data_IF_065545239606
#
_entry.id   IF_065545239606
#
_cell.length_a   1.000
_cell.length_b   1.000
_cell.length_c   1.000
_cell.angle_alpha   90.00
_cell.angle_beta   90.00
_cell.angle_gamma   90.00
#
_symmetry.space_group_name_H-M   'P 1'
#
loop_
_entity.id
_entity.type
_entity.pdbx_description
1 polymer ?
#
# COMPACT_ATOMS: atom_id res chain seq x y z
N UNK A 1 14.85 -57.35 -2.47
CA UNK A 1 14.41 -56.16 -3.11
C UNK A 1 14.20 -54.86 -1.95
N UNK A 2 15.55 -54.33 -1.93
CA UNK A 2 16.10 -53.17 -1.10
C UNK A 2 15.60 -51.91 -1.58
N UNK A 3 14.40 -51.00 -1.08
CA UNK A 3 14.26 -49.51 -1.39
C UNK A 3 15.21 -48.88 -1.13
N UNK A 4 15.85 -47.76 -1.52
CA UNK A 4 16.72 -47.28 -1.51
C UNK A 4 16.19 -45.62 -0.16
N UNK A 5 17.07 -45.34 0.23
CA UNK A 5 16.13 -44.31 1.25
C UNK A 5 16.77 -43.38 0.60
N UNK A 6 15.77 -42.30 0.62
CA UNK A 6 16.68 -40.98 0.18
C UNK A 6 16.69 -40.03 1.29
N UNK A 7 17.58 -39.51 1.65
CA UNK A 7 18.12 -38.90 2.53
C UNK A 7 17.87 -37.37 2.12
N UNK A 8 16.84 -36.78 2.59
CA UNK A 8 16.72 -35.67 2.75
C UNK A 8 17.25 -34.47 2.97
N UNK A 9 18.19 -33.42 2.25
CA UNK A 9 19.10 -32.90 3.06
C UNK A 9 18.39 -31.62 4.10
N UNK A 10 19.22 -31.86 5.37
CA UNK A 10 18.62 -30.52 6.27
C UNK A 10 18.66 -29.43 6.10
N UNK A 11 17.54 -28.45 6.30
CA UNK A 11 17.63 -27.28 5.91
C UNK A 11 18.77 -26.17 6.57
N UNK A 12 19.03 -25.56 5.74
CA UNK A 12 20.04 -24.37 6.70
C UNK A 12 19.56 -24.20 7.20
N UNK A 13 20.50 -23.88 8.26
CA UNK A 13 20.28 -23.34 9.47
C UNK A 13 19.85 -21.45 9.29
N UNK A 14 18.59 -21.06 9.97
CA UNK A 14 17.81 -19.57 9.85
C UNK A 14 19.18 -18.76 9.93
N UNK A 15 19.28 -17.52 8.64
CA UNK A 15 19.97 -16.56 9.17
C UNK A 15 19.97 -16.09 10.15
N UNK A 16 20.76 -15.93 11.06
CA UNK A 16 20.80 -15.07 12.34
C UNK A 16 20.19 -13.74 12.61
N UNK A 17 19.20 -13.40 13.04
CA UNK A 17 18.35 -12.60 13.35
C UNK A 17 19.07 -11.47 13.78
N UNK A 18 19.57 -9.88 13.19
CA UNK A 18 20.32 -8.90 13.44
C UNK A 18 18.84 -8.09 14.85
N UNK A 19 19.48 -7.60 15.79
CA UNK A 19 18.37 -7.49 16.83
C UNK A 19 17.75 -6.37 16.28
N UNK A 20 16.84 -5.99 16.10
CA UNK A 20 16.14 -4.91 16.08
C UNK A 20 16.47 -3.77 16.43
N UNK A 21 17.40 -2.45 15.38
CA UNK A 21 17.86 -1.31 15.40
C UNK A 21 17.07 -0.65 16.60
N UNK A 22 17.43 -0.47 17.79
CA UNK A 22 16.61 0.94 18.76
C UNK A 22 16.49 2.27 18.07
N UNK A 23 15.24 2.70 18.21
CA UNK A 23 15.12 4.02 17.41
C UNK A 23 15.58 5.08 18.81
N UNK A 24 16.66 5.72 18.29
CA UNK A 24 17.08 6.71 18.92
C UNK A 24 16.14 7.66 19.85
N UNK A 25 16.51 8.26 20.52
CA UNK A 25 15.39 9.09 21.66
C UNK A 25 14.84 10.35 20.79
N UNK A 26 15.89 10.78 20.17
CA UNK A 26 15.16 12.25 19.42
C UNK A 26 13.94 11.63 18.19
N UNK A 27 14.41 10.83 17.38
CA UNK A 27 13.34 9.84 16.60
C UNK A 27 12.26 9.07 17.49
N UNK A 28 12.38 8.65 18.63
CA UNK A 28 11.04 8.17 19.78
C UNK A 28 10.35 9.81 19.84
N UNK A 29 10.78 10.79 20.14
CA UNK A 29 10.19 12.45 20.33
C UNK A 29 9.60 12.58 19.73
N UNK A 30 10.13 12.30 18.21
CA UNK A 30 9.61 12.96 16.66
C UNK A 30 8.53 11.85 16.36
N UNK A 31 8.46 10.95 16.42
CA UNK A 31 7.27 10.07 16.24
C UNK A 31 6.11 10.70 17.29
N UNK A 32 6.67 10.63 18.64
CA UNK A 32 5.10 10.78 19.86
C UNK A 32 4.83 12.40 19.50
N UNK A 33 5.30 13.20 19.35
CA UNK A 33 5.02 14.47 18.91
C UNK A 33 3.92 14.52 17.18
N UNK A 34 4.18 13.65 16.40
CA UNK A 34 3.56 13.68 15.14
C UNK A 34 2.46 13.25 16.00
N UNK A 35 2.52 11.92 16.42
CA UNK A 35 1.40 10.88 17.04
C UNK A 35 0.48 11.90 17.39
N UNK A 36 0.72 12.88 18.46
CA UNK A 36 0.15 13.29 19.00
C UNK A 36 -0.72 15.19 18.90
N UNK A 37 0.14 15.05 17.59
CA UNK A 37 -0.17 16.68 17.22
C UNK A 37 -1.64 16.24 16.46
N UNK A 38 -2.03 17.45 16.72
CA UNK A 38 -3.94 17.48 15.56
C UNK A 38 -3.13 17.62 14.09
N UNK A 39 -3.85 16.56 13.66
CA UNK A 39 -3.44 16.16 11.81
C UNK A 39 -4.34 16.52 11.14
N UNK A 40 -4.41 17.77 10.43
CA UNK A 40 -5.68 17.68 9.56
C UNK A 40 -5.05 17.59 8.13
N UNK A 41 -5.79 16.59 7.10
CA UNK A 41 -5.30 16.66 5.82
C UNK A 41 -5.72 18.39 5.18
N UNK A 42 -4.49 18.57 4.38
CA UNK A 42 -5.41 20.37 3.59
C UNK A 42 -6.72 19.48 2.84
N UNK A 43 -7.38 20.37 2.04
CA UNK A 43 -8.79 20.07 1.44
C UNK A 43 -8.46 20.70 0.03
N UNK A 44 -9.18 19.80 -0.83
CA UNK A 44 -9.00 20.50 -2.12
C UNK A 44 -10.09 21.39 -2.73
N UNK A 45 -9.71 22.42 -3.19
CA UNK A 45 -10.22 23.19 -3.56
C UNK A 45 -10.14 22.85 -5.13
N UNK A 46 -11.78 22.86 -5.38
CA UNK A 46 -11.76 22.91 -6.97
C UNK A 46 -11.31 23.95 -7.66
N UNK A 47 -11.01 24.34 -9.27
CA UNK A 47 -10.98 25.36 -9.87
C UNK A 47 -12.07 25.93 -10.02
N UNK A 48 -11.80 27.68 -10.03
CA UNK A 48 -13.25 27.90 -10.40
C UNK A 48 -13.56 28.38 -11.90
N UNK A 49 -12.76 28.18 -12.98
CA UNK A 49 -12.41 28.14 -14.09
C UNK A 49 -13.10 26.73 -15.07
N UNK A 50 -13.31 25.93 -14.23
CA UNK A 50 -13.65 24.45 -14.49
C UNK A 50 -15.00 23.95 -14.05
N UNK A 51 -15.87 24.61 -13.42
CA UNK A 51 -16.63 24.16 -12.17
C UNK A 51 -17.80 25.33 -12.57
N UNK A 52 -18.76 25.00 -12.67
CA UNK A 52 -20.06 26.21 -12.39
C UNK A 52 -20.37 26.49 -10.86
N UNK A 53 -20.52 27.65 -10.80
CA UNK A 53 -20.90 28.18 -9.19
C UNK A 53 -20.89 27.01 -8.40
N UNK A 54 -22.39 26.65 -8.92
CA UNK A 54 -23.47 25.77 -7.95
C UNK A 54 -22.46 24.24 -7.35
N UNK A 55 -21.64 23.90 -8.98
CA UNK A 55 -21.16 22.51 -8.97
C UNK A 55 -19.72 22.38 -7.74
N UNK A 56 -19.11 24.16 -7.72
CA UNK A 56 -17.85 23.91 -6.60
C UNK A 56 -18.57 24.39 -5.43
N UNK A 57 -19.67 24.69 -5.51
CA UNK A 57 -19.99 24.88 -3.53
C UNK A 57 -20.16 23.32 -3.60
N UNK A 58 -20.51 22.82 -4.11
CA UNK A 58 -20.93 21.02 -3.90
C UNK A 58 -19.75 20.79 -3.70
N UNK A 59 -18.69 20.67 -4.40
CA UNK A 59 -17.52 19.78 -4.37
C UNK A 59 -17.07 20.54 -2.96
N UNK A 60 -16.47 21.40 -2.87
CA UNK A 60 -15.86 22.08 -1.49
C UNK A 60 -17.00 21.77 -0.27
N UNK A 61 -18.15 21.54 -0.23
CA UNK A 61 -19.37 20.89 0.70
C UNK A 61 -18.64 19.62 1.23
N UNK A 62 -18.22 18.62 0.49
CA UNK A 62 -17.58 17.71 0.12
C UNK A 62 -16.61 17.31 1.23
N UNK A 63 -15.20 18.42 1.28
CA UNK A 63 -14.35 18.53 2.22
C UNK A 63 -13.51 17.38 1.57
N UNK A 64 -13.36 17.36 0.91
CA UNK A 64 -12.10 15.97 -0.24
C UNK A 64 -10.72 16.67 0.35
N UNK A 65 -10.00 15.50 0.57
CA UNK A 65 -8.59 15.76 1.22
C UNK A 65 -7.61 15.94 -0.26
N UNK A 66 -7.03 16.39 -0.15
CA UNK A 66 -5.49 17.19 -0.90
C UNK A 66 -4.41 16.12 -0.77
N UNK A 67 -3.97 15.33 -1.84
CA UNK A 67 -2.52 14.59 -1.70
C UNK A 67 -1.80 15.52 -2.62
N UNK A 68 -0.37 15.59 -2.59
CA UNK A 68 0.75 16.26 -3.17
C UNK A 68 1.27 15.00 -4.38
N UNK A 69 0.89 15.33 -5.33
CA UNK A 69 1.72 14.18 -6.48
C UNK A 69 3.27 14.68 -6.65
N UNK A 70 3.87 13.83 -7.53
CA UNK A 70 5.00 13.79 -8.21
C UNK A 70 5.46 15.11 -8.71
N UNK A 71 4.58 15.96 -9.36
CA UNK A 71 4.85 17.16 -9.94
C UNK A 71 3.98 18.54 -9.22
N UNK A 72 3.91 18.67 -7.53
CA UNK A 72 3.52 19.63 -6.57
C UNK A 72 1.91 19.69 -7.09
N UNK A 73 2.02 19.14 -7.14
CA UNK A 73 -0.07 19.60 -8.27
C UNK A 73 -0.92 18.87 -7.33
N UNK A 74 -1.88 19.78 -6.93
CA UNK A 74 -2.88 19.00 -5.55
C UNK A 74 -4.43 18.48 -6.52
N UNK A 75 -4.73 17.53 -6.31
CA UNK A 75 -5.74 16.41 -6.70
C UNK A 75 -6.59 16.53 -5.62
N UNK A 76 -7.68 16.07 -5.49
CA UNK A 76 -8.95 15.67 -4.95
C UNK A 76 -8.46 14.04 -4.45
N UNK A 77 -8.35 13.35 -3.66
CA UNK A 77 -8.16 11.87 -3.01
C UNK A 77 -9.57 11.25 -2.83
N UNK A 78 -10.01 10.85 -3.30
CA UNK A 78 -11.32 10.49 -3.16
C UNK A 78 -10.81 9.03 -2.24
N UNK A 79 -9.66 8.20 -1.96
CA UNK A 79 -9.44 7.12 -0.80
C UNK A 79 -9.43 7.69 0.32
N UNK A 80 -9.48 9.05 0.23
CA UNK A 80 -9.30 9.42 1.77
C UNK A 80 -10.54 9.90 2.16
N UNK A 81 -11.38 10.21 1.45
CA UNK A 81 -12.85 11.15 1.94
C UNK A 81 -13.72 10.61 2.59
N UNK A 82 -13.98 11.15 3.43
CA UNK A 82 -14.76 9.86 4.88
C UNK A 82 -14.12 8.66 5.41
N UNK A 83 -12.78 8.48 5.42
CA UNK A 83 -12.18 7.75 5.72
C UNK A 83 -12.44 7.51 7.37
N UNK A 84 -13.04 5.92 7.39
CA UNK A 84 -13.04 5.72 8.64
C UNK A 84 -14.71 5.79 8.88
N UNK A 85 -15.15 6.81 8.38
CA UNK A 85 -16.92 6.83 8.66
C UNK A 85 -17.10 6.66 7.35
N UNK A 86 -17.28 5.67 6.79
CA UNK A 86 -17.78 5.24 4.92
C UNK A 86 -19.47 4.85 5.24
N UNK A 87 -19.54 4.72 6.14
CA UNK A 87 -21.29 4.24 6.72
C UNK A 87 -22.00 5.22 6.56
N UNK A 88 -21.48 6.62 6.78
CA UNK A 88 -22.17 8.04 6.27
C UNK A 88 -22.31 7.92 4.89
N UNK A 89 -21.97 7.08 3.95
CA UNK A 89 -21.86 7.16 2.39
C UNK A 89 -22.91 6.15 2.23
N UNK A 90 -21.85 4.94 2.91
CA UNK A 90 -23.11 3.23 2.77
C UNK A 90 -23.41 2.78 3.60
N UNK A 91 -24.88 2.77 4.35
CA UNK A 91 -25.31 2.46 5.39
C UNK A 91 -24.66 0.65 5.79
N UNK A 92 -24.69 -0.12 5.30
CA UNK A 92 -24.56 -1.17 4.61
C UNK A 92 -23.07 -1.93 4.81
N UNK A 93 -22.04 -0.67 4.88
CA UNK A 93 -20.64 -0.92 4.71
C UNK A 93 -20.05 -1.68 5.83
N UNK A 94 -20.65 -1.45 7.13
CA UNK A 94 -19.79 -2.51 8.51
C UNK A 94 -20.26 -3.59 8.20
N UNK A 95 -21.47 -4.21 7.74
CA UNK A 95 -21.73 -5.60 7.54
C UNK A 95 -20.47 -6.23 6.60
N UNK A 96 -20.48 -5.94 5.56
CA UNK A 96 -19.48 -6.14 4.62
C UNK A 96 -18.08 -6.46 4.97
N UNK A 97 -17.83 -5.26 5.49
CA UNK A 97 -16.35 -4.98 6.10
C UNK A 97 -16.41 -5.57 7.06
N UNK A 98 -16.98 -6.20 8.45
CA UNK A 98 -16.97 -7.41 9.42
C UNK A 98 -16.74 -8.89 8.20
N UNK A 99 -17.33 -8.33 7.41
CA UNK A 99 -17.61 -9.88 6.59
C UNK A 99 -16.37 -10.20 6.20
N UNK A 100 -15.77 -8.97 5.44
CA UNK A 100 -14.22 -8.94 4.85
C UNK A 100 -13.31 -9.19 5.66
N UNK A 101 -13.33 -9.00 6.97
CA UNK A 101 -11.77 -9.22 7.80
C UNK A 101 -12.22 -10.39 8.75
N UNK A 102 -13.66 -11.15 8.93
CA UNK A 102 -13.56 -11.64 9.95
C UNK A 102 -12.90 -12.69 10.06
N UNK A 103 -11.90 -13.63 8.78
CA UNK A 103 -10.80 -14.31 9.07
C UNK A 103 -9.72 -14.18 9.52
N UNK A 104 -9.11 -15.25 10.14
CA UNK A 104 -7.66 -15.15 11.02
C UNK A 104 -6.24 -15.98 10.02
N UNK A 105 -6.69 -15.46 8.85
CA UNK A 105 -5.68 -16.44 7.74
C UNK A 105 -5.87 -15.04 6.64
N UNK A 106 -4.65 -15.55 5.55
CA UNK A 106 -4.44 -14.26 4.29
C UNK A 106 -5.55 -14.28 3.62
N UNK A 107 -5.95 -12.92 3.39
CA UNK A 107 -7.19 -12.51 2.43
C UNK A 107 -6.71 -11.78 0.79
N UNK A 108 -7.16 -12.65 0.25
CA UNK A 108 -7.01 -11.93 -0.95
C UNK A 108 -8.20 -11.26 -2.15
N UNK A 109 -8.04 -10.10 -2.39
CA UNK A 109 -9.20 -9.11 -2.85
C UNK A 109 -9.30 -8.96 -4.57
N UNK A 110 -10.09 -9.87 -5.09
CA UNK A 110 -9.51 -10.34 -6.34
C UNK A 110 -11.05 -9.42 -6.87
N UNK A 111 -10.92 -7.92 -7.74
CA UNK A 111 -12.15 -7.64 -8.25
C UNK A 111 -11.34 -7.03 -9.45
N UNK A 112 -12.67 -6.02 -10.21
CA UNK A 112 -12.08 -5.68 -11.47
C UNK A 112 -11.77 -3.80 -11.11
N UNK A 113 -10.50 -3.03 -11.87
CA UNK A 113 -10.32 -1.93 -11.56
C UNK A 113 -11.55 -1.29 -11.38
N UNK A 114 -10.72 0.02 -10.10
CA UNK A 114 -11.98 0.65 -10.20
C UNK A 114 -13.23 0.66 -8.73
N UNK A 115 -12.69 -0.81 -9.04
CA UNK A 115 -14.17 -1.75 -7.36
C UNK A 115 -14.13 -0.89 -6.20
N UNK A 116 -13.19 -0.08 -6.07
CA UNK A 116 -12.62 0.20 -4.61
C UNK A 116 -11.65 -0.42 -3.63
N UNK A 117 -11.28 -1.28 -4.28
CA UNK A 117 -9.63 -2.43 -3.80
C UNK A 117 -9.15 -1.48 -2.87
N UNK A 118 -8.20 -0.56 -2.80
CA UNK A 118 -7.35 0.10 -2.07
C UNK A 118 -8.23 0.94 -1.19
N UNK A 119 -9.44 1.49 -1.48
CA UNK A 119 -10.25 2.01 -0.58
C UNK A 119 -10.49 0.90 0.82
N UNK A 120 -11.02 -0.13 0.42
CA UNK A 120 -11.30 -1.40 1.28
C UNK A 120 -10.07 -1.33 2.14
N UNK A 121 -8.72 -1.40 1.73
CA UNK A 121 -7.68 -1.45 2.32
C UNK A 121 -7.35 -0.62 3.29
N UNK A 122 -7.79 0.76 2.94
CA UNK A 122 -7.52 1.59 3.80
C UNK A 122 -8.06 1.76 5.45
N UNK A 123 -9.85 1.59 4.73
CA UNK A 123 -10.50 1.25 5.70
C UNK A 123 -10.18 0.40 6.72
N UNK A 124 -9.89 -0.64 5.95
CA UNK A 124 -9.37 -2.15 7.38
C UNK A 124 -8.02 -1.17 7.90
N UNK A 125 -6.80 -0.81 7.39
CA UNK A 125 -5.73 -0.46 8.08
C UNK A 125 -6.33 1.31 9.05
N UNK A 126 -7.09 1.52 8.78
CA UNK A 126 -7.87 2.64 9.50
C UNK A 126 -8.33 2.40 10.92
N UNK A 127 -9.45 1.08 10.66
CA UNK A 127 -10.19 0.36 11.59
C UNK A 127 -9.36 -0.73 12.55
N UNK A 128 -8.41 -1.43 11.88
CA UNK A 128 -7.54 -2.11 12.15
C UNK A 128 -6.26 -1.89 11.77
N UNK A 129 -4.98 -1.71 13.12
CA UNK A 129 -4.22 -1.31 13.48
C UNK A 129 -3.40 -1.77 12.41
N UNK A 130 -2.67 -1.52 11.08
CA UNK A 130 -1.64 -2.52 10.18
C UNK A 130 -0.96 -1.16 9.58
N UNK A 131 -0.37 -2.22 8.45
CA UNK A 131 1.14 -1.24 7.60
C UNK A 131 0.53 -1.58 5.96
N UNK A 132 0.35 -0.85 5.23
CA UNK A 132 -0.08 -0.60 4.23
C UNK A 132 1.42 -0.37 3.05
N UNK A 133 1.37 -1.48 2.47
CA UNK A 133 2.52 -1.72 1.59
C UNK A 133 1.93 -1.90 -0.29
N UNK A 134 2.67 -0.75 -0.92
CA UNK A 134 2.09 -1.05 -2.37
C UNK A 134 3.36 -1.93 -3.44
N UNK A 135 2.90 -2.72 -3.79
CA UNK A 135 3.35 -3.52 -4.66
C UNK A 135 4.23 -2.73 -6.29
N UNK A 136 3.47 -1.61 -6.50
CA UNK A 136 3.94 -0.77 -7.65
C UNK A 136 3.83 0.60 -7.02
N UNK A 137 4.32 1.86 -7.32
CA UNK A 137 3.81 2.84 -7.19
C UNK A 137 3.54 3.67 -8.08
N UNK A 138 2.69 4.46 -7.94
CA UNK A 138 1.97 5.17 -9.08
C UNK A 138 1.82 7.23 -8.46
N UNK A 139 3.44 7.71 -8.71
CA UNK A 139 2.70 8.84 -8.36
C UNK A 139 2.25 10.04 -8.87
N UNK A 140 1.30 9.68 -10.06
CA UNK A 140 0.48 10.66 -10.66
C UNK A 140 -0.82 10.84 -10.17
N UNK A 141 -1.64 9.61 -9.87
CA UNK A 141 -3.13 9.43 -9.57
C UNK A 141 -3.29 8.80 -8.54
N UNK A 142 -2.16 8.00 -7.09
CA UNK A 142 -2.00 7.41 -6.21
C UNK A 142 -0.94 8.16 -5.49
N UNK A 143 -0.53 8.95 -5.41
CA UNK A 143 0.92 8.97 -4.85
C UNK A 143 1.20 8.61 -3.01
N UNK A 144 -0.11 7.76 -2.60
CA UNK A 144 -0.01 7.28 -1.41
C UNK A 144 0.87 5.83 -1.49
N UNK A 145 2.02 5.83 -0.16
CA UNK A 145 2.55 4.82 -0.46
C UNK A 145 4.28 5.00 -0.36
N UNK A 146 5.12 4.27 -0.90
CA UNK A 146 6.35 4.18 -0.96
C UNK A 146 7.70 3.69 -2.14
N UNK A 147 7.94 4.51 -3.17
CA UNK A 147 8.68 4.17 -4.22
C UNK A 147 9.54 2.95 -3.42
N UNK A 148 10.69 3.61 -2.62
CA UNK A 148 11.83 2.61 -1.90
C UNK A 148 11.23 0.93 -1.90
N UNK A 149 9.72 0.42 -1.33
CA UNK A 149 9.25 -0.55 -1.14
C UNK A 149 9.05 -1.02 -2.87
N UNK A 150 9.22 -0.31 -3.34
CA UNK A 150 8.52 -0.72 -5.39
C UNK A 150 10.16 -1.32 -6.10
N UNK A 151 10.66 -0.24 -5.50
CA UNK A 151 12.24 -0.18 -6.33
C UNK A 151 13.05 -1.50 -5.21
N UNK A 152 12.43 -1.51 -4.43
CA UNK A 152 13.24 -3.28 -3.35
C UNK A 152 13.02 -4.03 -3.89
N UNK A 153 11.56 -4.38 -4.38
CA UNK A 153 10.76 -5.56 -5.16
C UNK A 153 12.00 -5.56 -6.06
N UNK A 154 11.60 -4.60 -7.29
CA UNK A 154 12.63 -4.69 -8.61
C UNK A 154 13.83 -5.22 -8.65
N UNK A 155 14.80 -4.68 -7.76
CA UNK A 155 16.45 -5.44 -7.43
C UNK A 155 16.66 -6.59 -7.21
N UNK A 156 15.56 -7.29 -5.93
CA UNK A 156 15.49 -8.57 -5.88
C UNK A 156 15.20 -9.42 -7.27
N UNK A 157 13.89 -9.03 -8.04
CA UNK A 157 13.74 -10.01 -9.21
C UNK A 157 14.83 -9.27 -10.42
N UNK A 158 15.90 -8.66 -10.32
CA UNK A 158 17.07 -8.38 -10.91
C UNK A 158 18.08 -9.35 -10.31
N UNK A 159 18.10 -9.73 -9.40
CA UNK A 159 18.90 -10.53 -8.37
C UNK A 159 18.95 -11.94 -8.54
N UNK A 160 17.73 -12.22 -8.70
CA UNK A 160 17.10 -13.54 -9.06
C UNK A 160 17.36 -14.00 -10.21
N UNK A 161 17.03 -13.02 -11.38
CA UNK A 161 18.01 -13.28 -12.45
C UNK A 161 19.40 -13.74 -12.88
N UNK A 162 20.01 -14.45 -12.36
CA UNK A 162 21.19 -14.87 -12.64
C UNK A 162 21.68 -14.88 -14.00
N UNK A 163 23.02 -14.76 -14.71
CA UNK A 163 23.62 -15.04 -15.82
C UNK A 163 22.85 -15.95 -16.54
N UNK A 164 22.21 -16.10 -17.41
CA UNK A 164 21.80 -17.16 -18.31
C UNK A 164 23.10 -17.56 -19.06
N UNK A 165 23.15 -19.09 -18.37
CA UNK A 165 24.49 -20.06 -19.01
C UNK A 165 23.54 -20.31 -20.35
N UNK A 166 24.81 -18.97 -21.36
CA UNK A 166 24.92 -19.27 -22.92
C UNK A 166 25.39 -20.68 -22.44
N UNK A 167 24.93 -21.88 -22.96
CA UNK A 167 25.52 -23.05 -24.09
C UNK A 167 26.76 -23.01 -24.34
N UNK A 168 27.60 -23.57 -24.48
CA UNK A 168 28.48 -24.18 -25.58
C UNK A 168 28.47 -24.10 -26.74
N UNK A 169 28.65 -23.53 -27.94
CA UNK A 169 28.04 -23.17 -29.41
C UNK A 169 29.45 -24.62 -29.30
N UNK A 170 29.29 -25.70 -29.88
CA UNK A 170 29.45 -26.76 -30.27
C UNK A 170 30.00 -26.80 -31.65
N UNK A 171 31.22 -26.47 -32.31
CA UNK A 171 31.75 -26.98 -33.75
C UNK A 171 31.64 -28.02 -34.19
N UNK A 172 30.17 -27.69 -35.53
CA UNK A 172 29.88 -28.57 -36.73
C UNK A 172 30.97 -29.17 -37.19
N UNK A 173 30.76 -30.72 -37.52
CA UNK A 173 32.21 -31.67 -37.95
C UNK A 173 32.23 -31.30 -39.72
#
# INVERSE_FOLDING_TARGET
MSSPQTSTPEPAPAPEHKPVPELDGHTKSTIRTFLSSPFSLPVWNPDPTLYTASDRQRLVDLHIPTVFTTHDELYPDLNLYALGNLEVLDPEFTSRFDDFVSGDSHIALVNTSGSGKTRLLFETVHRRWGLYFNSSYEGVSNPLGSFDWTSSINRLKFKSRGPQRTAPISPGG
#
